data_IF_435001578160
#
_entry.id   IF_435001578160
#
_cell.length_a   1.000
_cell.length_b   1.000
_cell.length_c   1.000
_cell.angle_alpha   90.00
_cell.angle_beta   90.00
_cell.angle_gamma   90.00
#
_symmetry.space_group_name_H-M   'P 1'
#
loop_
_entity.id
_entity.type
_entity.pdbx_description
1 polymer ?
#
# COMPACT_ATOMS: atom_id res chain seq x y z
N UNK A 1 1.27 24.34 28.93
CA UNK A 1 2.12 23.74 28.37
C UNK A 1 1.83 22.77 27.86
N UNK A 2 0.67 22.77 26.95
CA UNK A 2 0.11 21.47 26.00
C UNK A 2 0.94 20.52 25.59
N UNK A 3 1.03 19.40 25.84
CA UNK A 3 1.71 18.15 26.32
C UNK A 3 2.53 18.05 24.34
N UNK A 4 3.51 18.07 23.83
CA UNK A 4 3.63 17.52 22.48
C UNK A 4 3.07 15.93 22.19
N UNK A 5 2.12 15.02 23.10
CA UNK A 5 1.79 14.27 23.39
C UNK A 5 0.24 14.35 23.14
N UNK A 6 -0.65 15.62 23.46
CA UNK A 6 -2.16 16.05 23.72
C UNK A 6 -1.70 16.41 21.96
N UNK A 7 -0.95 17.21 21.60
CA UNK A 7 -1.20 17.17 19.78
C UNK A 7 -0.79 16.45 18.99
N UNK A 8 -0.35 15.07 19.41
CA UNK A 8 -0.04 14.22 18.37
C UNK A 8 -1.12 13.51 18.53
N UNK A 9 -1.74 13.49 19.55
CA UNK A 9 -3.59 13.07 19.77
C UNK A 9 -4.33 13.33 18.46
N UNK A 10 -4.23 14.61 18.74
CA UNK A 10 -5.09 15.73 18.48
C UNK A 10 -5.14 15.48 16.75
N UNK A 11 -4.02 15.38 16.22
CA UNK A 11 -3.53 15.38 14.93
C UNK A 11 -3.46 14.00 14.70
N UNK A 12 -3.81 12.69 14.87
CA UNK A 12 -4.25 11.71 14.68
C UNK A 12 -5.63 11.23 14.61
N UNK A 13 -6.31 11.67 15.60
CA UNK A 13 -8.07 11.86 15.76
C UNK A 13 -8.56 12.81 14.90
N UNK A 14 -7.95 13.63 14.38
CA UNK A 14 -8.46 15.04 13.00
C UNK A 14 -8.61 14.03 11.57
N UNK A 15 -7.27 13.25 11.53
CA UNK A 15 -7.33 12.61 10.52
C UNK A 15 -8.21 10.90 10.14
N UNK A 16 -8.31 10.90 11.63
CA UNK A 16 -9.39 9.43 11.89
C UNK A 16 -11.12 9.85 11.42
N UNK A 17 -11.08 11.07 12.30
CA UNK A 17 -12.21 11.73 12.23
C UNK A 17 -13.17 12.37 10.70
N UNK A 18 -11.81 12.90 9.42
CA UNK A 18 -11.69 13.31 8.43
C UNK A 18 -12.15 12.18 7.75
N UNK A 19 -11.22 10.65 7.57
CA UNK A 19 -11.37 9.64 6.66
C UNK A 19 -12.93 9.07 7.18
N UNK A 20 -13.40 9.22 8.36
CA UNK A 20 -14.46 8.57 8.67
C UNK A 20 -15.79 9.87 8.17
N UNK A 21 -15.68 10.87 8.10
CA UNK A 21 -16.67 11.69 7.54
C UNK A 21 -16.74 11.85 6.05
N UNK A 22 -16.03 11.18 5.80
CA UNK A 22 -15.66 11.40 3.78
C UNK A 22 -16.61 10.18 3.55
N UNK A 23 -15.89 9.00 4.68
CA UNK A 23 -17.00 7.20 4.86
C UNK A 23 -18.35 7.91 4.88
N UNK A 24 -18.58 8.81 5.56
CA UNK A 24 -19.94 9.05 6.34
C UNK A 24 -20.97 9.70 4.68
N UNK A 25 -20.13 10.42 4.74
CA UNK A 25 -20.55 11.62 3.08
C UNK A 25 -21.18 10.66 2.17
N UNK A 26 -20.11 9.52 1.59
CA UNK A 26 -20.39 8.89 0.60
C UNK A 26 -21.53 7.68 0.63
N UNK A 27 -21.46 7.22 1.93
CA UNK A 27 -22.53 6.15 2.49
C UNK A 27 -23.97 7.06 2.52
N UNK A 28 -24.25 8.80 2.44
CA UNK A 28 -24.73 9.26 2.68
C UNK A 28 -25.37 9.86 1.41
N UNK A 29 -25.04 9.73 0.48
CA UNK A 29 -25.11 10.24 -0.65
C UNK A 29 -25.25 9.16 -1.94
N UNK A 30 -24.54 8.13 -1.79
CA UNK A 30 -24.78 6.99 -2.56
C UNK A 30 -25.90 6.17 -2.01
N UNK A 31 -26.33 6.47 -0.93
CA UNK A 31 -27.43 5.56 -0.59
C UNK A 31 -27.53 4.21 0.35
N UNK A 32 -27.48 4.59 1.69
CA UNK A 32 -26.79 3.05 3.06
C UNK A 32 -27.22 1.97 2.49
N UNK A 33 -29.03 2.32 2.27
CA UNK A 33 -29.53 1.07 2.28
C UNK A 33 -28.90 0.06 0.89
N UNK A 34 -28.39 0.87 -0.21
CA UNK A 34 -28.16 0.24 -1.36
C UNK A 34 -26.69 -0.63 -0.88
N UNK A 35 -26.03 0.11 -0.43
CA UNK A 35 -24.70 -0.20 -0.35
C UNK A 35 -24.94 -1.73 0.73
N UNK A 36 -25.46 -1.54 2.10
CA UNK A 36 -25.74 -3.05 2.79
C UNK A 36 -26.53 -3.91 2.00
N UNK A 37 -27.56 -3.48 1.24
CA UNK A 37 -27.99 -4.72 0.47
C UNK A 37 -27.53 -5.05 -0.75
N UNK A 38 -26.41 -4.57 -1.04
CA UNK A 38 -25.16 -5.40 -2.26
C UNK A 38 -24.24 -6.27 -1.43
N UNK A 39 -24.01 -5.51 -0.32
CA UNK A 39 -22.58 -6.19 0.47
C UNK A 39 -23.63 -7.61 1.02
N UNK A 40 -24.55 -7.67 1.64
CA UNK A 40 -25.74 -8.64 1.56
C UNK A 40 -25.65 -9.72 0.51
N UNK A 41 -26.38 -9.12 -0.18
CA UNK A 41 -26.25 -10.24 -1.63
C UNK A 41 -25.24 -10.68 -2.34
N UNK A 42 -24.20 -9.83 -1.67
CA UNK A 42 -22.70 -10.56 -2.02
C UNK A 42 -22.55 -11.97 -1.77
N UNK A 43 -21.80 -13.22 -2.78
CA UNK A 43 -21.82 -14.26 -2.87
C UNK A 43 -20.81 -14.48 -2.13
N UNK A 44 -21.20 -15.63 -1.28
CA UNK A 44 -19.74 -16.04 0.11
C UNK A 44 -18.27 -16.59 -1.08
N UNK A 45 -18.73 -17.20 -1.69
CA UNK A 45 -17.72 -18.32 -2.29
C UNK A 45 -17.13 -17.28 -3.21
N UNK A 46 -17.29 -16.04 -3.58
CA UNK A 46 -16.53 -15.04 -4.22
C UNK A 46 -15.36 -14.35 -3.29
N UNK A 47 -16.25 -14.32 -2.36
CA UNK A 47 -15.39 -13.20 -1.07
C UNK A 47 -14.01 -14.64 -0.44
N UNK A 48 -14.55 -15.72 -0.53
CA UNK A 48 -13.18 -17.22 -0.29
C UNK A 48 -12.87 -16.81 -1.55
N UNK A 49 -13.03 -16.67 -2.51
CA UNK A 49 -11.72 -17.12 -3.96
C UNK A 49 -11.20 -15.32 -3.70
N UNK A 50 -11.58 -13.88 -3.60
CA UNK A 50 -10.91 -13.21 -3.30
C UNK A 50 -9.94 -13.23 -2.41
N UNK A 51 -10.78 -13.49 -1.26
CA UNK A 51 -9.44 -14.26 -0.04
C UNK A 51 -8.32 -14.95 -0.38
N UNK A 52 -8.61 -16.15 -1.33
CA UNK A 52 -7.72 -17.00 -1.60
C UNK A 52 -6.75 -16.50 -2.37
N UNK A 53 -7.10 -15.64 -3.65
CA UNK A 53 -6.00 -14.33 -4.18
C UNK A 53 -5.30 -13.06 -3.16
N UNK A 54 -5.93 -13.18 -2.34
CA UNK A 54 -5.17 -12.18 -1.30
C UNK A 54 -4.11 -13.01 -0.81
N UNK A 55 -4.23 -14.41 -0.29
CA UNK A 55 -3.23 -14.83 0.23
C UNK A 55 -2.14 -14.73 -0.63
N UNK A 56 -2.31 -15.31 -2.41
CA UNK A 56 -1.43 -15.33 -3.04
C UNK A 56 -0.81 -13.80 -2.83
N UNK A 57 -1.17 -12.65 -3.03
CA UNK A 57 -0.90 -11.49 -3.59
C UNK A 57 0.36 -11.41 -2.37
N UNK A 58 -0.21 -11.29 -0.61
CA UNK A 58 0.90 -11.65 0.40
C UNK A 58 1.95 -12.67 0.30
N UNK A 59 1.79 -13.54 0.04
CA UNK A 59 2.73 -14.44 -0.52
C UNK A 59 3.93 -13.91 -1.35
N UNK A 60 3.50 -13.35 -2.83
CA UNK A 60 4.15 -12.86 -3.46
C UNK A 60 5.44 -11.39 -2.89
N UNK A 61 4.26 -9.90 -2.02
CA UNK A 61 4.98 -9.19 -1.56
C UNK A 61 6.34 -9.47 -0.49
N UNK A 62 5.64 -10.28 0.36
CA UNK A 62 6.50 -11.19 1.61
C UNK A 62 7.72 -11.68 1.08
N UNK A 63 7.23 -12.63 -0.26
CA UNK A 63 8.75 -12.91 -1.16
C UNK A 63 9.81 -11.96 -1.55
N UNK A 64 8.90 -10.82 -2.28
CA UNK A 64 9.97 -10.05 -2.67
C UNK A 64 10.74 -9.00 -1.62
N UNK A 65 9.76 -9.16 -0.49
CA UNK A 65 10.63 -7.90 0.39
C UNK A 65 11.79 -9.07 1.49
N UNK A 66 11.47 -10.76 1.35
CA UNK A 66 13.15 -11.42 1.37
C UNK A 66 13.61 -11.59 0.80
N UNK A 67 13.28 -11.17 -0.90
CA UNK A 67 14.56 -11.45 -1.93
C UNK A 67 15.75 -9.72 -1.29
N UNK A 68 14.83 -8.76 -1.35
CA UNK A 68 15.43 -7.55 -1.39
C UNK A 68 16.46 -7.67 0.01
N UNK A 69 16.13 -8.70 1.19
CA UNK A 69 16.90 -8.55 2.34
C UNK A 69 18.21 -9.69 2.22
N UNK A 70 17.56 -10.22 1.72
CA UNK A 70 18.63 -11.31 1.01
C UNK A 70 20.10 -10.52 0.13
N UNK A 71 19.62 -9.68 -0.52
CA UNK A 71 20.35 -9.14 -1.31
C UNK A 71 20.76 -7.69 -0.52
N UNK A 72 20.85 -7.45 0.75
CA UNK A 72 21.48 -6.94 1.77
C UNK A 72 21.96 -7.57 2.24
N UNK A 73 22.56 -8.80 2.25
CA UNK A 73 23.22 -10.04 3.25
C UNK A 73 22.40 -10.59 4.45
N UNK A 74 21.24 -10.37 4.34
CA UNK A 74 20.36 -11.03 5.84
C UNK A 74 19.82 -12.06 5.59
N UNK A 75 19.69 -13.25 5.69
CA UNK A 75 19.34 -14.40 5.79
C UNK A 75 17.94 -14.93 6.28
N UNK A 76 16.80 -14.73 6.00
CA UNK A 76 15.55 -14.37 6.99
C UNK A 76 14.81 -15.69 6.11
N UNK A 77 14.09 -16.30 6.73
CA UNK A 77 13.15 -17.64 6.27
C UNK A 77 11.91 -16.85 5.95
N UNK A 78 11.21 -17.80 5.02
CA UNK A 78 10.23 -16.88 4.37
C UNK A 78 9.04 -16.69 5.41
N UNK A 79 8.44 -17.78 6.22
CA UNK A 79 7.83 -17.42 7.46
C UNK A 79 8.03 -16.19 8.44
N UNK A 80 9.23 -15.97 8.34
CA UNK A 80 9.82 -14.71 9.57
C UNK A 80 9.36 -13.85 8.58
N UNK A 81 9.79 -13.19 7.41
CA UNK A 81 9.60 -12.14 6.10
C UNK A 81 7.79 -12.03 6.00
N UNK A 82 7.42 -13.25 5.99
CA UNK A 82 5.97 -13.20 5.93
C UNK A 82 4.93 -12.64 7.11
N UNK A 83 5.73 -12.96 8.29
CA UNK A 83 5.09 -12.88 9.67
C UNK A 83 5.48 -11.04 9.88
N UNK A 84 6.48 -10.64 9.67
CA UNK A 84 7.11 -9.16 9.59
C UNK A 84 6.43 -8.60 8.53
N UNK A 85 6.38 -8.78 7.53
CA UNK A 85 5.19 -7.83 6.83
C UNK A 85 4.06 -7.60 6.82
N UNK A 86 3.07 -8.78 7.92
CA UNK A 86 1.65 -8.64 7.94
C UNK A 86 2.09 -7.57 9.83
N UNK A 87 2.84 -8.37 10.34
CA UNK A 87 3.03 -7.11 11.21
C UNK A 87 3.10 -5.85 10.91
N UNK A 88 3.47 -5.52 9.91
CA UNK A 88 3.88 -3.95 9.58
C UNK A 88 2.51 -3.42 8.35
N UNK A 89 1.61 -4.59 8.15
CA UNK A 89 0.79 -4.38 7.38
C UNK A 89 -0.45 -3.71 8.53
N UNK A 90 -1.19 -4.73 9.38
CA UNK A 90 -1.43 -4.03 10.50
C UNK A 90 -0.95 -2.88 10.99
N UNK A 91 -0.06 -2.68 11.12
CA UNK A 91 0.44 -1.00 11.97
C UNK A 91 0.07 0.03 10.26
N UNK A 92 0.11 -0.49 9.10
CA UNK A 92 0.31 0.65 8.26
C UNK A 92 -1.79 0.75 8.54
N UNK A 93 -2.61 -0.46 8.49
CA UNK A 93 -3.83 0.02 8.65
C UNK A 93 -4.25 0.94 9.17
N UNK A 94 -3.75 0.99 10.58
CA UNK A 94 -3.88 2.22 11.84
C UNK A 94 -2.86 3.24 11.36
N UNK A 95 -2.45 3.44 11.01
CA UNK A 95 -1.29 4.86 10.42
C UNK A 95 -1.41 5.51 9.52
N UNK A 96 -1.61 6.43 9.15
CA UNK A 96 -1.69 7.35 8.08
C UNK A 96 -0.17 7.18 7.08
N UNK A 97 -0.40 7.65 5.70
CA UNK A 97 0.17 7.13 4.83
C UNK A 97 0.88 5.89 4.66
N UNK A 98 0.20 4.75 6.18
CA UNK A 98 1.00 3.25 5.64
C UNK A 98 2.35 3.48 6.41
N UNK A 99 2.56 4.47 6.95
CA UNK A 99 3.88 4.46 7.74
C UNK A 99 4.57 3.00 8.37
N UNK A 100 3.22 2.62 9.13
CA UNK A 100 3.54 1.45 10.15
C UNK A 100 4.13 0.40 9.34
N UNK A 101 4.30 0.34 7.62
CA UNK A 101 5.31 -0.59 7.51
C UNK A 101 6.89 -0.61 7.73
N UNK A 102 7.35 0.68 8.27
CA UNK A 102 8.79 1.05 8.94
C UNK A 102 8.96 0.42 10.13
N UNK A 103 7.54 -0.06 10.95
CA UNK A 103 8.21 -1.69 11.69
C UNK A 103 8.55 -2.97 11.14
N UNK A 104 8.45 -3.20 10.34
CA UNK A 104 8.86 -4.61 9.45
C UNK A 104 10.39 -4.91 9.95
N UNK A 105 11.33 -3.73 10.09
CA UNK A 105 12.23 -4.50 10.45
C UNK A 105 12.34 -5.05 12.47
N UNK A 106 11.89 -4.01 12.94
CA UNK A 106 11.95 -4.63 14.47
C UNK A 106 12.00 -5.86 14.53
N UNK A 107 11.03 -6.75 13.33
CA UNK A 107 10.87 -8.07 13.53
C UNK A 107 11.76 -9.17 13.67
N UNK A 108 12.53 -8.52 12.38
CA UNK A 108 13.76 -9.18 11.90
C UNK A 108 14.88 -8.75 12.68
N UNK A 109 14.64 -7.96 13.54
CA UNK A 109 16.65 -7.33 13.91
C UNK A 109 16.98 -8.76 14.56
N UNK A 110 16.77 -9.17 14.73
CA UNK A 110 17.85 -11.03 15.86
C UNK A 110 18.32 -11.26 14.30
N UNK A 111 18.38 -10.77 13.27
CA UNK A 111 18.65 -11.84 11.43
C UNK A 111 19.35 -10.89 10.63
N UNK A 112 18.99 -9.46 10.68
CA UNK A 112 20.17 -8.73 10.00
C UNK A 112 19.57 -7.06 10.21
N UNK A 113 21.39 -6.28 10.61
CA UNK A 113 21.37 -5.00 10.94
C UNK A 113 20.34 -4.03 10.86
N UNK A 114 19.81 -3.52 11.75
CA UNK A 114 18.54 -2.42 11.87
C UNK A 114 18.59 -1.44 10.68
N UNK A 115 19.45 -0.84 10.24
CA UNK A 115 20.21 0.08 8.93
C UNK A 115 19.62 -0.62 8.18
N UNK A 116 19.99 -2.25 7.65
CA UNK A 116 19.62 -2.97 6.43
C UNK A 116 18.52 -3.31 5.99
N UNK A 117 17.86 -3.54 7.20
CA UNK A 117 15.95 -3.50 7.32
C UNK A 117 15.53 -2.76 6.95
N UNK A 118 16.03 -1.59 7.57
CA UNK A 118 14.99 -0.30 7.54
C UNK A 118 15.33 0.08 5.64
N UNK A 119 16.57 0.06 5.15
CA UNK A 119 16.95 0.15 3.65
C UNK A 119 15.82 -0.68 2.99
N UNK A 120 15.86 -1.96 3.30
CA UNK A 120 14.99 -2.86 2.80
C UNK A 120 13.55 -2.52 2.55
N UNK A 121 12.73 -1.93 3.56
CA UNK A 121 11.81 -1.40 2.83
C UNK A 121 11.43 -0.35 2.61
N UNK A 122 12.54 0.51 2.45
CA UNK A 122 12.26 1.56 1.93
C UNK A 122 12.61 1.47 0.30
N UNK A 123 13.16 0.54 0.19
CA UNK A 123 13.38 -0.22 -1.46
C UNK A 123 12.33 -0.79 -1.64
N UNK A 124 11.50 -1.65 -1.05
CA UNK A 124 10.29 -2.49 -0.75
C UNK A 124 9.49 -1.34 -1.64
N UNK A 125 9.08 -0.22 -0.64
CA UNK A 125 8.02 0.93 -0.66
C UNK A 125 8.29 1.41 -2.11
N UNK A 126 9.43 1.84 -2.42
CA UNK A 126 10.15 2.52 -3.84
C UNK A 126 9.24 1.98 -5.31
N UNK A 127 10.00 0.34 -5.03
CA UNK A 127 9.20 -0.53 -6.21
C UNK A 127 7.89 -0.69 -6.07
N UNK A 128 6.91 -0.58 -5.20
CA UNK A 128 5.61 -0.28 -5.35
C UNK A 128 4.78 0.86 -5.73
N UNK A 129 5.49 1.70 -5.20
CA UNK A 129 5.55 3.92 -5.66
C UNK A 129 5.62 3.26 -7.55
N UNK A 130 7.23 3.14 -7.87
CA UNK A 130 7.33 3.03 -9.03
C UNK A 130 6.45 2.31 -9.88
N UNK A 131 6.03 0.80 -9.44
CA UNK A 131 5.25 0.27 -10.24
C UNK A 131 3.41 0.64 -10.32
N UNK A 132 2.90 1.15 -9.34
CA UNK A 132 1.74 2.04 -9.29
C UNK A 132 1.53 2.38 -10.20
N UNK A 133 2.84 4.05 -10.23
CA UNK A 133 2.79 5.00 -11.20
C UNK A 133 3.13 4.58 -12.58
N UNK A 134 3.95 3.90 -12.84
CA UNK A 134 3.82 3.45 -14.56
C UNK A 134 2.79 2.88 -14.97
N UNK A 135 2.47 1.90 -14.10
CA UNK A 135 0.75 1.31 -14.76
C UNK A 135 0.02 2.28 -14.54
N UNK A 136 -0.22 2.79 -13.80
CA UNK A 136 -1.11 4.53 -13.38
C UNK A 136 -1.36 4.97 -14.94
N UNK A 137 -0.40 5.45 -14.82
CA UNK A 137 0.05 6.06 -16.62
C UNK A 137 -0.41 5.78 -17.86
N UNK A 138 0.22 4.47 -17.63
CA UNK A 138 -0.15 3.75 -18.67
C UNK A 138 -2.35 3.34 -19.27
N UNK A 139 -2.51 3.06 -18.03
CA UNK A 139 -3.55 3.02 -17.99
C UNK A 139 -4.61 4.19 -18.16
N UNK A 140 -4.10 5.43 -17.62
CA UNK A 140 -4.51 6.83 -17.91
C UNK A 140 -4.81 7.18 -19.24
N UNK A 141 -3.25 6.83 -19.90
CA UNK A 141 -3.20 7.42 -21.50
C UNK A 141 -4.03 6.19 -22.12
N UNK A 142 -4.24 4.89 -22.36
CA UNK A 142 -4.91 3.90 -23.06
C UNK A 142 -6.36 4.57 -22.69
N UNK A 143 -7.21 4.80 -22.00
CA UNK A 143 -8.79 5.20 -21.45
C UNK A 143 -8.74 6.86 -21.26
N UNK A 144 -8.28 7.13 -21.28
CA UNK A 144 -8.69 9.00 -21.39
C UNK A 144 -8.16 9.61 -21.90
N UNK A 145 -6.78 9.64 -22.84
CA UNK A 145 -6.14 10.41 -23.92
C UNK A 145 -5.32 11.18 -23.59
N UNK A 146 -4.86 12.26 -24.33
CA UNK A 146 -3.23 12.71 -24.51
C UNK A 146 -3.74 14.21 -23.59
N UNK A 147 -5.00 14.37 -23.14
CA UNK A 147 -5.48 15.65 -22.45
C UNK A 147 -4.93 15.87 -20.88
N UNK A 148 -4.95 14.51 -20.45
CA UNK A 148 -4.38 14.48 -18.86
C UNK A 148 -3.00 15.07 -18.83
N UNK A 149 -2.30 15.71 -19.40
CA UNK A 149 -1.34 16.67 -18.89
C UNK A 149 -0.23 16.70 -17.43
N UNK A 150 -1.45 16.50 -16.74
CA UNK A 150 -0.94 16.68 -15.07
C UNK A 150 0.00 15.11 -14.65
N UNK A 151 -0.47 13.68 -15.46
CA UNK A 151 -0.05 12.46 -15.04
C UNK A 151 1.43 12.17 -15.51
N UNK A 152 1.96 12.85 -16.99
CA UNK A 152 3.89 12.64 -16.87
C UNK A 152 4.52 14.24 -15.68
N UNK A 153 3.89 14.95 -15.39
CA UNK A 153 4.37 16.20 -14.22
C UNK A 153 4.23 15.09 -12.78
N UNK A 154 3.31 14.17 -12.59
CA UNK A 154 3.41 13.45 -11.32
C UNK A 154 3.98 12.37 -11.47
N UNK A 155 4.58 12.01 -12.73
CA UNK A 155 5.74 10.89 -12.57
C UNK A 155 6.70 11.37 -12.51
N UNK A 156 6.90 12.87 -13.54
CA UNK A 156 8.51 13.84 -13.65
C UNK A 156 8.51 14.02 -11.64
N UNK A 157 7.74 14.28 -11.19
CA UNK A 157 8.06 14.13 -9.53
C UNK A 157 8.07 13.49 -8.99
N UNK A 158 7.38 11.97 -9.29
CA UNK A 158 7.90 10.97 -8.73
C UNK A 158 9.29 10.35 -8.97
N UNK A 159 9.50 10.30 -10.00
CA UNK A 159 11.22 10.56 -10.77
C UNK A 159 11.92 11.17 -10.09
N UNK A 160 11.71 12.63 -10.28
CA UNK A 160 12.57 13.72 -9.76
C UNK A 160 12.91 13.58 -8.17
N UNK A 161 12.16 13.47 -7.14
CA UNK A 161 12.15 13.24 -5.94
C UNK A 161 12.80 11.72 -5.97
N UNK A 162 12.71 10.58 -6.19
CA UNK A 162 13.41 9.91 -6.21
C UNK A 162 15.03 9.67 -6.61
N UNK A 163 15.04 10.16 -8.04
CA UNK A 163 16.56 11.18 -8.08
C UNK A 163 17.20 11.72 -7.16
N UNK A 164 16.80 13.05 -6.78
CA UNK A 164 17.25 14.21 -5.95
C UNK A 164 17.22 13.18 -4.58
N UNK A 165 16.28 12.47 -3.88
CA UNK A 165 16.82 11.68 -2.65
C UNK A 165 18.08 10.72 -2.36
N UNK A 166 17.93 10.02 -4.15
CA UNK A 166 19.23 9.32 -4.10
C UNK A 166 20.78 9.80 -4.54
N UNK A 167 20.40 11.00 -5.15
CA UNK A 167 21.71 11.97 -5.36
C UNK A 167 22.08 12.28 -4.28
N UNK A 168 21.19 13.24 -3.19
CA UNK A 168 21.28 13.75 -1.86
C UNK A 168 21.23 12.84 -0.36
N UNK A 169 21.62 11.56 -0.72
CA UNK A 169 21.52 10.43 0.71
C UNK A 169 22.44 10.55 0.86
N UNK A 170 23.97 11.24 0.64
CA UNK A 170 25.40 11.21 1.74
C UNK A 170 24.81 12.44 2.54
N UNK A 171 24.16 13.59 1.89
CA UNK A 171 24.16 15.12 2.57
C UNK A 171 22.78 14.90 3.53
N UNK A 172 21.68 14.17 3.36
CA UNK A 172 21.12 13.43 4.42
C UNK A 172 21.22 12.86 4.89
N UNK A 173 22.13 11.83 5.23
CA UNK A 173 22.51 10.79 5.48
C UNK A 173 23.09 11.92 7.15
N UNK A 174 24.49 12.73 6.57
CA UNK A 174 25.18 13.52 7.38
C UNK A 174 24.46 14.32 8.19
N UNK A 175 23.26 14.93 7.96
CA UNK A 175 22.51 15.94 8.09
C UNK A 175 21.74 15.51 9.47
N UNK A 176 21.05 13.80 9.47
CA UNK A 176 20.35 12.26 10.63
C UNK A 176 21.34 11.93 11.20
N UNK A 177 22.55 11.89 11.05
CA UNK A 177 23.47 11.42 11.89
C UNK A 177 23.68 12.14 13.12
N UNK A 178 23.68 13.47 12.57
CA UNK A 178 23.86 14.33 14.52
C UNK A 178 22.12 14.45 15.24
N UNK A 179 21.59 13.08 15.42
CA UNK A 179 20.50 13.26 15.60
C UNK A 179 20.47 11.50 16.25
N UNK A 180 20.77 11.07 17.31
CA UNK A 180 20.77 9.41 18.33
C UNK A 180 19.95 8.60 17.82
N UNK A 181 18.38 9.51 17.95
CA UNK A 181 17.25 8.65 17.04
C UNK A 181 16.99 8.32 15.68
N UNK A 182 17.40 8.91 14.78
CA UNK A 182 18.02 9.21 13.66
C UNK A 182 18.75 8.62 12.65
N UNK A 183 19.84 8.38 13.74
CA UNK A 183 21.68 7.71 13.67
C UNK A 183 20.95 6.25 12.53
N UNK A 184 19.82 5.28 13.13
CA UNK A 184 19.63 3.89 12.35
C UNK A 184 18.91 4.52 10.66
N UNK A 185 18.40 5.23 11.06
CA UNK A 185 17.64 6.30 9.07
C UNK A 185 18.75 6.57 8.29
N UNK A 186 20.14 7.24 8.96
CA UNK A 186 21.33 7.90 8.43
C UNK A 186 22.21 6.71 8.06
N UNK A 187 22.59 5.71 8.70
CA UNK A 187 23.28 4.59 8.37
C UNK A 187 22.42 3.36 7.36
N UNK A 188 21.25 3.79 6.98
CA UNK A 188 20.48 2.95 5.94
C UNK A 188 20.69 3.63 4.72
N UNK A 189 21.14 4.87 4.53
CA UNK A 189 21.95 5.24 3.41
C UNK A 189 22.67 4.53 2.56
N UNK A 190 23.52 4.40 4.20
CA UNK A 190 24.82 3.36 3.75
C UNK A 190 24.70 2.22 3.37
N UNK A 191 23.84 1.69 3.91
CA UNK A 191 23.23 0.40 3.88
C UNK A 191 23.08 -0.09 1.76
N UNK A 192 22.41 0.75 1.28
CA UNK A 192 22.08 1.18 0.11
C UNK A 192 22.80 1.30 -1.04
N UNK A 193 23.86 1.60 -0.55
CA UNK A 193 25.02 1.81 -1.22
C UNK A 193 26.13 0.30 -1.26
N UNK A 194 25.53 -0.17 0.07
CA UNK A 194 26.44 -1.75 -0.12
C UNK A 194 25.69 -2.88 -0.84
N UNK A 195 24.79 -2.35 -1.82
CA UNK A 195 24.02 -3.33 -2.83
C UNK A 195 24.93 -3.71 -4.07
N UNK A 196 25.34 -4.86 -4.49
CA UNK A 196 26.69 -4.91 -5.57
C UNK A 196 25.61 -4.42 -6.65
N UNK A 197 24.01 -5.15 -7.19
CA UNK A 197 23.52 -3.92 -8.06
C UNK A 197 22.11 -4.03 -7.91
N UNK A 198 21.71 -2.63 -7.52
CA UNK A 198 20.57 -2.17 -7.26
C UNK A 198 20.16 -2.09 -8.34
N UNK A 199 20.07 -1.94 -9.51
CA UNK A 199 19.40 -2.04 -10.95
C UNK A 199 18.41 -3.37 -10.64
N UNK A 200 19.37 -4.23 -10.65
CA UNK A 200 18.95 -5.68 -10.58
C UNK A 200 17.42 -5.86 -9.64
N UNK A 201 17.95 -5.74 -8.74
CA UNK A 201 17.43 -5.81 -7.44
C UNK A 201 16.30 -5.06 -7.81
N UNK A 202 16.14 -4.11 -8.22
CA UNK A 202 14.71 -2.61 -8.43
C UNK A 202 13.77 -3.78 -10.26
N UNK A 203 14.57 -3.82 -11.02
CA UNK A 203 13.68 -4.50 -12.12
C UNK A 203 13.12 -6.18 -11.55
N UNK A 204 13.77 -6.75 -10.53
CA UNK A 204 13.01 -8.12 -9.84
C UNK A 204 11.74 -7.72 -8.92
N UNK A 205 11.90 -6.51 -8.25
CA UNK A 205 11.27 -5.99 -7.71
C UNK A 205 9.83 -5.30 -8.00
N UNK A 206 10.27 -4.50 -9.42
CA UNK A 206 9.03 -4.23 -10.10
C UNK A 206 8.41 -5.36 -11.02
N UNK A 207 8.73 -6.20 -11.71
CA UNK A 207 8.30 -7.42 -11.67
C UNK A 207 7.73 -7.88 -11.24
N UNK A 208 7.97 -8.55 -9.79
CA UNK A 208 7.11 -9.38 -8.72
C UNK A 208 5.89 -8.26 -7.94
N UNK A 209 5.62 -6.78 -8.35
CA UNK A 209 5.08 -5.77 -8.19
C UNK A 209 4.07 -5.91 -9.02
N UNK A 210 4.51 -5.93 -10.39
CA UNK A 210 3.80 -5.79 -11.46
C UNK A 210 2.61 -7.29 -11.43
N UNK A 211 3.34 -8.23 -10.98
CA UNK A 211 2.07 -9.81 -10.50
C UNK A 211 1.50 -9.39 -9.33
N UNK A 212 2.02 -9.02 -8.76
CA UNK A 212 1.05 -8.55 -6.95
C UNK A 212 -0.02 -7.33 -7.75
N UNK A 213 -0.05 -6.58 -8.68
CA UNK A 213 -1.07 -6.19 -9.68
C UNK A 213 -1.79 -7.12 -10.05
N UNK A 214 -2.00 -7.43 -10.53
CA UNK A 214 -2.67 -8.35 -11.56
C UNK A 214 -3.34 -9.44 -10.41
N UNK A 215 -2.52 -9.38 -9.49
CA UNK A 215 -3.66 -10.40 -8.04
C UNK A 215 -4.68 -9.88 -7.85
N UNK A 216 -4.25 -8.13 -7.57
CA UNK A 216 -4.95 -7.29 -6.96
C UNK A 216 -6.65 -7.19 -7.73
N UNK A 217 -6.27 -6.35 -8.90
CA UNK A 217 -7.32 -6.39 -10.30
C UNK A 217 -7.99 -7.96 -10.16
N UNK A 218 -7.45 -9.37 -10.18
CA UNK A 218 -8.30 -10.39 -10.48
C UNK A 218 -9.19 -10.23 -9.03
N UNK A 219 -8.77 -9.76 -7.88
CA UNK A 219 -9.25 -9.97 -6.39
C UNK A 219 -10.59 -8.88 -6.34
N UNK A 220 -10.64 -7.57 -7.30
CA UNK A 220 -11.16 -6.83 -7.19
C UNK A 220 -12.50 -7.21 -8.09
N UNK A 221 -11.72 -7.56 -9.45
CA UNK A 221 -13.02 -8.72 -10.08
C UNK A 221 -13.44 -9.51 -9.71
N UNK A 222 -12.70 -10.11 -8.89
CA UNK A 222 -13.91 -11.36 -8.23
C UNK A 222 -14.96 -10.95 -7.40
N UNK A 223 -14.88 -9.71 -6.85
CA UNK A 223 -15.70 -9.23 -5.94
C UNK A 223 -16.93 -8.42 -6.24
N UNK A 224 -16.27 -7.85 -7.73
CA UNK A 224 -17.38 -7.28 -8.69
C UNK A 224 -18.40 -8.52 -9.07
N UNK A 225 -18.03 -9.31 -9.59
CA UNK A 225 -18.53 -10.75 -9.85
C UNK A 225 -19.65 -11.37 -8.94
N UNK A 226 -19.46 -10.90 -7.55
CA UNK A 226 -19.92 -11.59 -6.36
C UNK A 226 -21.41 -11.22 -6.22
N UNK A 227 -21.67 -9.66 -7.08
CA UNK A 227 -22.37 -8.73 -6.84
C UNK A 227 -23.20 -8.56 -8.73
N UNK A 228 -22.56 -9.53 -9.17
CA UNK A 228 -23.08 -9.52 -10.70
C UNK A 228 -22.65 -8.45 -11.89
N UNK A 229 -20.92 -7.93 -11.33
CA UNK A 229 -21.06 -7.11 -12.11
C UNK A 229 -19.25 -7.36 -12.61
N UNK A 230 -19.14 -6.93 -14.07
CA UNK A 230 -17.67 -7.73 -14.53
C UNK A 230 -16.89 -6.60 -15.16
N UNK A 231 -16.61 -5.85 -14.52
CA UNK A 231 -15.52 -4.33 -14.82
C UNK A 231 -14.35 -4.62 -15.71
N UNK A 232 -13.66 -4.66 -16.85
CA UNK A 232 -12.71 -4.28 -17.19
C UNK A 232 -11.53 -4.73 -16.27
N UNK A 233 -10.88 -5.93 -16.62
CA UNK A 233 -9.34 -6.80 -16.32
C UNK A 233 -8.43 -5.70 -16.25
N UNK A 234 -8.28 -5.24 -17.49
CA UNK A 234 -7.25 -4.33 -17.83
C UNK A 234 -7.29 -2.98 -17.25
N UNK A 235 -8.34 -2.29 -17.01
CA UNK A 235 -8.70 -1.30 -16.56
C UNK A 235 -8.62 -1.12 -15.27
N UNK A 236 -8.90 -2.11 -14.48
CA UNK A 236 -8.27 -2.30 -13.31
C UNK A 236 -7.22 -2.68 -12.69
N UNK A 237 -6.36 -3.35 -13.39
CA UNK A 237 -4.87 -3.76 -13.41
C UNK A 237 -4.04 -2.02 -13.40
N UNK A 238 -4.13 -1.66 -14.70
CA UNK A 238 -3.88 -0.27 -14.60
C UNK A 238 -4.21 1.19 -13.89
N UNK A 239 -5.11 0.84 -13.24
CA UNK A 239 -5.61 2.00 -12.82
C UNK A 239 -5.66 1.86 -11.33
N UNK A 240 -5.85 0.38 -10.90
CA UNK A 240 -6.38 0.31 -9.00
C UNK A 240 -5.20 0.88 -8.57
N UNK A 241 -3.96 0.81 -8.87
CA UNK A 241 -2.79 0.95 -8.57
C UNK A 241 -2.60 2.53 -8.25
N UNK A 242 -3.28 3.60 -8.61
CA UNK A 242 -3.68 4.86 -9.03
C UNK A 242 -4.28 5.18 -7.65
N UNK A 243 -5.46 3.93 -7.69
CA UNK A 243 -6.74 4.25 -6.34
C UNK A 243 -6.03 3.89 -5.46
N UNK A 244 -5.39 3.21 -5.36
CA UNK A 244 -4.32 2.61 -3.82
C UNK A 244 -3.21 3.71 -3.64
N UNK A 245 -3.09 4.27 -4.65
CA UNK A 245 -2.01 5.30 -4.26
C UNK A 245 -2.42 6.42 -3.27
N UNK A 246 -3.77 6.96 -3.11
CA UNK A 246 -4.20 7.57 -2.40
C UNK A 246 -4.62 7.61 -0.94
N UNK A 247 -3.90 5.67 -0.76
CA UNK A 247 -3.46 5.70 0.66
C UNK A 247 -2.31 6.18 0.80
N UNK A 248 -1.60 6.62 0.42
CA UNK A 248 -0.11 7.28 0.75
C UNK A 248 -0.53 8.76 1.34
N UNK A 249 -1.55 9.47 0.72
CA UNK A 249 -2.07 10.85 1.45
C UNK A 249 -2.29 10.86 2.88
N UNK A 250 -0.98 11.67 3.69
CA UNK A 250 -1.59 11.50 5.13
C UNK A 250 -2.88 12.27 5.63
N UNK A 251 -3.79 12.56 4.89
CA UNK A 251 -5.12 13.35 5.23
C UNK A 251 -6.02 11.85 6.48
N UNK A 252 -6.38 10.97 5.73
CA UNK A 252 -6.91 9.57 6.44
C UNK A 252 -5.94 8.78 6.96
N UNK A 253 -6.62 8.02 7.59
CA UNK A 253 -5.85 6.92 7.95
C UNK A 253 -5.64 5.44 6.74
N UNK A 254 -4.77 5.21 6.64
CA UNK A 254 -4.36 3.98 5.61
C UNK A 254 -5.41 4.55 4.52
N UNK A 255 -5.58 5.76 4.09
CA UNK A 255 -6.97 6.14 3.02
C UNK A 255 -8.05 6.03 2.85
N UNK A 256 -8.59 5.76 3.98
CA UNK A 256 -10.02 5.23 4.58
C UNK A 256 -10.75 6.64 3.46
N UNK A 257 -12.24 6.39 3.05
CA UNK A 257 -13.05 6.77 2.38
C UNK A 257 -12.08 7.39 1.03
N UNK A 258 -11.47 7.85 0.77
CA UNK A 258 -10.45 7.98 -0.06
C UNK A 258 -10.16 6.83 -0.91
N UNK A 259 -9.90 5.59 -0.89
CA UNK A 259 -9.64 4.51 -1.56
C UNK A 259 -10.80 3.82 -2.04
N UNK A 260 -11.43 4.12 -1.66
CA UNK A 260 -13.13 3.46 -1.15
C UNK A 260 -13.84 4.71 -2.10
N UNK A 261 -13.80 5.53 -2.26
CA UNK A 261 -14.11 7.11 -3.03
C UNK A 261 -13.52 6.88 -4.91
N UNK A 262 -11.93 6.59 -4.42
CA UNK A 262 -11.74 6.24 -5.81
C UNK A 262 -12.16 5.19 -6.63
N UNK A 263 -11.93 3.93 -5.80
CA UNK A 263 -12.51 2.67 -6.51
C UNK A 263 -13.92 2.63 -7.22
N UNK A 264 -14.49 3.41 -6.24
CA UNK A 264 -16.06 3.94 -6.85
C UNK A 264 -16.40 4.35 -8.18
N UNK A 265 -15.45 5.44 -7.74
CA UNK A 265 -15.41 6.01 -9.45
C UNK A 265 -14.96 5.78 -10.18
N UNK A 266 -13.65 4.99 -10.05
CA UNK A 266 -12.96 3.72 -11.49
C UNK A 266 -14.05 2.94 -12.11
N UNK A 267 -14.66 2.38 -10.79
CA UNK A 267 -16.10 1.16 -11.08
C UNK A 267 -17.38 2.13 -11.94
N UNK A 268 -17.58 3.49 -11.55
CA UNK A 268 -18.42 3.94 -12.07
C UNK A 268 -18.37 4.26 -13.54
N UNK A 269 -16.98 5.18 -13.72
CA UNK A 269 -16.24 5.18 -15.33
C UNK A 269 -16.57 3.93 -16.09
N UNK A 270 -16.96 2.21 -15.44
CA UNK A 270 -17.71 1.60 -16.71
C UNK A 270 -18.73 1.70 -16.61
N UNK A 271 -19.94 1.81 -16.09
CA UNK A 271 -21.04 1.60 -16.08
C UNK A 271 -21.55 1.15 -15.03
N UNK A 272 -20.71 1.24 -14.01
CA UNK A 272 -21.56 0.04 -12.41
C UNK A 272 -21.51 1.11 -11.69
N UNK A 273 -22.81 1.11 -11.10
CA UNK A 273 -23.75 2.24 -10.07
C UNK A 273 -22.59 2.56 -8.76
N UNK A 274 -21.94 3.65 -8.79
CA UNK A 274 -21.29 4.23 -7.17
C UNK A 274 -21.63 3.68 -6.19
N UNK A 275 -22.92 3.03 -5.96
CA UNK A 275 -22.98 2.85 -4.44
C UNK A 275 -22.72 1.18 -4.69
N UNK A 276 -23.12 0.43 -5.96
CA UNK A 276 -22.44 -0.81 -6.23
C UNK A 276 -20.82 -1.11 -5.92
N UNK A 277 -19.96 -0.02 -6.36
CA UNK A 277 -18.73 0.24 -6.59
C UNK A 277 -18.12 0.35 -5.24
N UNK A 278 -18.69 1.50 -4.13
CA UNK A 278 -18.79 1.45 -3.35
C UNK A 278 -18.41 0.38 -2.22
N UNK A 279 -19.52 -0.63 -2.63
CA UNK A 279 -20.19 -1.63 -1.82
C UNK A 279 -18.50 -2.93 -2.15
N UNK A 280 -18.03 -3.34 -3.41
CA UNK A 280 -17.00 -3.92 -3.90
C UNK A 280 -15.78 -3.22 -3.42
N UNK A 281 -15.40 -1.88 -2.65
CA UNK A 281 -14.41 -1.36 -2.03
C UNK A 281 -14.61 -1.54 -0.67
N UNK A 282 -15.88 -1.79 0.59
CA UNK A 282 -15.89 -2.36 1.36
C UNK A 282 -15.55 -3.87 1.64
N UNK A 283 -15.82 -4.59 0.35
CA UNK A 283 -15.93 -5.45 0.90
C UNK A 283 -14.13 -6.00 0.71
N UNK A 284 -13.60 -5.22 -0.44
CA UNK A 284 -12.06 -5.65 -0.72
C UNK A 284 -10.89 -5.27 0.53
N UNK A 285 -11.83 -4.35 1.09
CA UNK A 285 -11.51 -3.43 2.50
C UNK A 285 -11.57 -4.60 3.70
N UNK A 286 -12.48 -4.92 3.87
CA UNK A 286 -13.29 -6.45 5.12
C UNK A 286 -11.79 -7.31 4.65
N UNK A 287 -11.72 -8.06 3.50
CA UNK A 287 -11.11 -9.21 3.08
C UNK A 287 -9.64 -8.97 3.86
N UNK A 288 -8.80 -8.14 3.11
CA UNK A 288 -7.54 -7.29 3.41
C UNK A 288 -7.53 -7.38 4.78
N UNK A 289 -7.78 -6.25 5.69
CA UNK A 289 -8.45 -6.05 6.87
C UNK A 289 -8.38 -7.84 7.58
N UNK A 290 -8.93 -8.46 7.55
CA UNK A 290 -9.26 -9.90 8.10
C UNK A 290 -7.80 -10.37 7.79
N UNK A 291 -7.61 -10.94 6.52
CA UNK A 291 -6.47 -11.78 6.48
C UNK A 291 -5.41 -11.05 7.48
N UNK A 292 -5.11 -9.53 7.26
CA UNK A 292 -4.33 -9.02 8.36
C UNK A 292 -3.88 -9.35 9.69
N UNK A 293 -5.36 -9.41 9.95
CA UNK A 293 -5.60 -9.52 11.67
C UNK A 293 -4.97 -10.88 11.95
N UNK A 294 -5.74 -12.10 10.89
CA UNK A 294 -5.59 -13.22 11.05
C UNK A 294 -3.74 -14.01 10.74
N UNK A 295 -3.83 -13.14 9.82
CA UNK A 295 -2.32 -13.77 9.72
C UNK A 295 -0.68 -13.01 10.04
N UNK A 296 -1.03 -11.91 10.93
CA UNK A 296 -0.09 -10.77 11.56
C UNK A 296 -0.45 -10.67 13.04
N UNK A 297 -1.69 -11.33 13.70
CA UNK A 297 -2.31 -10.87 14.84
C UNK A 297 -1.14 -10.97 15.81
N UNK A 298 -0.38 -12.43 15.53
CA UNK A 298 0.65 -12.65 16.64
C UNK A 298 2.29 -11.92 16.28
N UNK A 299 2.78 -11.68 15.37
CA UNK A 299 3.62 -10.43 15.22
C UNK A 299 3.42 -8.98 15.62
N UNK A 300 2.31 -8.58 15.31
CA UNK A 300 1.55 -7.07 15.55
C UNK A 300 1.88 -6.71 16.70
N UNK A 301 1.65 -8.25 17.89
CA UNK A 301 1.98 -8.26 19.22
C UNK A 301 2.97 -7.98 19.64
N UNK A 302 4.04 -8.45 18.83
CA UNK A 302 5.63 -8.00 19.32
C UNK A 302 6.18 -6.74 19.11
N UNK A 303 5.54 -5.84 18.55
CA UNK A 303 5.70 -4.31 18.48
C UNK A 303 4.92 -3.65 19.61
N UNK A 304 4.07 -3.64 19.79
CA UNK A 304 3.25 -3.04 20.11
C UNK A 304 3.64 -3.42 21.99
#
# INVERSE_FOLDING_TARGET
MICIHDVMIFRKTLRLAFGLLLVAVLLHRLGPSEVAQTIISARPVYVLMAASVYALTFLILSTRWRMILHDMGGNIPLVSAYQAFAGGMILSDITPARIGELSRPLLVRDRIEMSRALASVVLDRLSDILTMFILGACGLGLFFGEEMIEIPLVLAIVALTSVVIWRRRTEIADRLRGSDRLAPLARSFDALSAINDIRLVMIRSVLLTTIAWITHALRVYILASSVDQTPSLQMLFLLLPLVSALSLIPVSISGIGLVEGGMAALLASQGIPASTGLSIAFLDRMVTVAFHIIAGGRAASRII
#
